data_IF_144908612545
#
_entry.id   IF_144908612545
#
_cell.length_a   1.000
_cell.length_b   1.000
_cell.length_c   1.000
_cell.angle_alpha   90.00
_cell.angle_beta   90.00
_cell.angle_gamma   90.00
#
_symmetry.space_group_name_H-M   'P 1'
#
loop_
_entity.id
_entity.type
_entity.pdbx_description
1 polymer ?
#
# COMPACT_ATOMS: atom_id res chain seq x y z
N UNK A 1 -7.75 -7.84 -31.76
CA UNK A 1 -7.82 -6.97 -30.95
C UNK A 1 -7.53 -5.75 -31.52
N UNK A 2 -8.83 -4.56 -31.31
CA UNK A 2 -8.83 -3.06 -31.95
C UNK A 2 -7.25 -2.26 -31.28
N UNK A 3 -6.84 -1.66 -32.36
CA UNK A 3 -5.24 -1.01 -32.34
C UNK A 3 -5.18 0.18 -31.14
N UNK A 4 -6.59 0.32 -30.18
CA UNK A 4 -6.70 1.41 -29.15
C UNK A 4 -6.93 0.86 -28.38
N UNK A 5 -7.22 -0.30 -27.57
CA UNK A 5 -7.79 -0.91 -26.80
C UNK A 5 -6.64 -0.32 -25.61
N UNK A 6 -7.76 -0.77 -24.71
CA UNK A 6 -6.91 -0.02 -23.15
C UNK A 6 -6.49 -1.48 -22.47
N UNK A 7 -5.20 -1.55 -21.71
CA UNK A 7 -5.12 -2.27 -21.04
C UNK A 7 -4.75 -2.13 -19.39
N UNK A 8 -4.83 -3.02 -18.52
CA UNK A 8 -4.05 -2.62 -17.37
C UNK A 8 -2.87 -3.46 -17.62
N UNK A 9 -1.63 -2.72 -17.13
CA UNK A 9 0.17 -2.68 -17.00
C UNK A 9 -0.04 -3.65 -16.13
N UNK A 10 -0.60 -3.90 -14.85
CA UNK A 10 -0.39 -4.67 -13.48
C UNK A 10 1.38 -4.02 -13.22
N UNK A 11 1.93 -5.13 -13.05
CA UNK A 11 3.52 -4.57 -12.19
C UNK A 11 4.18 -4.48 -13.35
N UNK A 12 3.77 -4.06 -14.63
CA UNK A 12 4.35 -2.88 -15.86
C UNK A 12 4.64 -1.55 -15.25
N UNK A 13 3.92 -1.12 -14.62
CA UNK A 13 3.68 -0.12 -14.16
C UNK A 13 4.71 0.35 -12.79
N UNK A 14 5.31 -0.72 -12.57
CA UNK A 14 6.18 -0.13 -11.50
C UNK A 14 7.69 0.67 -12.46
N UNK A 15 8.23 -0.46 -13.37
CA UNK A 15 9.04 -0.04 -13.94
C UNK A 15 8.84 1.45 -15.36
N UNK A 16 7.44 1.24 -15.73
CA UNK A 16 7.13 2.15 -16.74
C UNK A 16 6.59 3.39 -16.14
N UNK A 17 6.14 3.61 -14.93
CA UNK A 17 6.05 4.71 -14.22
C UNK A 17 6.61 5.36 -12.99
N UNK A 18 6.92 4.31 -11.91
CA UNK A 18 7.26 4.70 -10.49
C UNK A 18 8.76 4.84 -10.42
N UNK A 19 9.54 4.19 -10.98
CA UNK A 19 10.64 4.49 -11.23
C UNK A 19 11.29 5.74 -12.48
N UNK A 20 10.54 5.78 -12.91
CA UNK A 20 10.56 6.85 -13.87
C UNK A 20 10.50 8.37 -13.14
N UNK A 21 9.52 7.98 -12.21
CA UNK A 21 9.12 9.46 -11.19
C UNK A 21 10.16 9.44 -10.12
N UNK A 22 10.68 8.51 -9.63
CA UNK A 22 11.28 8.01 -8.78
C UNK A 22 12.73 9.41 -8.90
N UNK A 23 12.89 8.70 -10.42
CA UNK A 23 14.56 9.35 -10.79
C UNK A 23 14.51 10.50 -11.16
N UNK A 24 12.77 11.19 -11.17
CA UNK A 24 12.60 12.64 -11.47
C UNK A 24 12.87 13.14 -10.24
N UNK A 25 12.65 12.50 -9.01
CA UNK A 25 12.60 13.13 -7.74
C UNK A 25 13.75 12.94 -7.47
N UNK A 26 14.68 12.40 -7.16
CA UNK A 26 15.98 12.16 -7.49
C UNK A 26 16.57 13.05 -7.98
N UNK A 27 16.59 13.48 -9.39
CA UNK A 27 17.41 14.78 -9.87
C UNK A 27 16.87 15.91 -9.36
N UNK A 28 15.49 16.13 -9.13
CA UNK A 28 15.11 17.22 -8.32
C UNK A 28 15.54 17.76 -7.14
N UNK A 29 16.37 16.80 -6.66
CA UNK A 29 16.63 16.42 -4.79
C UNK A 29 16.14 16.51 -3.75
N UNK A 30 14.71 15.70 -4.00
CA UNK A 30 13.76 15.42 -3.36
C UNK A 30 13.67 14.18 -2.58
N UNK A 31 14.21 12.72 -3.73
CA UNK A 31 14.64 12.14 -3.13
C UNK A 31 15.93 11.30 -3.32
N UNK A 32 16.11 10.31 -2.35
CA UNK A 32 17.30 9.93 -2.06
C UNK A 32 16.97 8.80 -2.07
N UNK A 33 17.48 7.59 -2.06
CA UNK A 33 17.61 6.11 -2.02
C UNK A 33 18.44 5.43 -0.96
N UNK A 34 19.47 6.43 -0.55
CA UNK A 34 19.95 6.20 1.04
C UNK A 34 19.49 6.87 2.31
N UNK A 35 18.54 7.20 2.32
CA UNK A 35 17.36 7.84 2.95
C UNK A 35 16.46 6.83 3.64
N UNK A 36 15.47 6.90 4.99
CA UNK A 36 14.83 6.06 5.36
C UNK A 36 13.39 6.53 4.68
N UNK A 37 12.57 5.79 5.13
CA UNK A 37 11.28 5.52 4.80
C UNK A 37 10.81 6.76 5.81
N UNK A 38 11.05 6.80 7.18
CA UNK A 38 10.65 7.72 7.97
C UNK A 38 11.34 9.04 7.75
N UNK A 39 11.93 9.36 6.95
CA UNK A 39 12.65 10.61 6.30
C UNK A 39 11.43 11.75 5.51
N UNK A 40 10.84 10.30 4.57
CA UNK A 40 9.61 10.47 3.86
C UNK A 40 8.05 10.02 4.45
N UNK A 41 7.88 9.33 5.69
CA UNK A 41 6.49 9.54 5.71
C UNK A 41 6.97 9.59 7.57
N UNK A 42 6.77 10.58 8.13
CA UNK A 42 6.81 10.94 9.47
C UNK A 42 5.82 10.31 10.46
N UNK A 43 4.74 9.61 9.71
CA UNK A 43 4.04 8.51 10.81
C UNK A 43 4.21 7.47 11.11
N UNK A 44 5.37 6.94 10.39
CA UNK A 44 6.66 5.48 10.15
C UNK A 44 7.20 5.72 11.71
N UNK A 45 7.76 7.30 12.28
CA UNK A 45 8.63 7.06 13.17
C UNK A 45 8.14 6.43 14.09
N UNK A 46 9.09 5.48 14.47
CA UNK A 46 9.21 4.32 15.94
C UNK A 46 8.63 3.32 15.49
N UNK A 47 8.34 3.10 14.19
CA UNK A 47 7.66 1.74 14.18
C UNK A 47 8.77 0.66 13.66
N UNK A 48 8.59 -0.94 12.76
CA UNK A 48 9.67 -1.17 12.43
C UNK A 48 9.81 -0.92 11.29
N UNK A 49 9.03 -0.47 9.98
CA UNK A 49 8.99 0.05 8.76
C UNK A 49 9.68 1.40 8.99
N UNK A 50 9.53 2.49 10.05
CA UNK A 50 10.46 3.71 9.91
C UNK A 50 11.76 3.39 9.20
N UNK A 51 12.89 2.89 10.04
CA UNK A 51 13.98 3.00 9.89
C UNK A 51 14.70 1.59 8.70
N UNK A 52 13.59 1.43 7.65
CA UNK A 52 13.81 0.95 6.60
C UNK A 52 14.64 1.81 5.43
N UNK A 53 15.33 1.60 5.17
CA UNK A 53 16.44 2.23 3.52
C UNK A 53 15.19 2.05 2.36
N UNK A 54 15.51 3.25 1.79
CA UNK A 54 14.32 3.42 0.63
C UNK A 54 14.88 2.60 -0.54
N UNK A 55 16.54 2.45 -0.37
CA UNK A 55 16.43 1.44 -1.50
C UNK A 55 16.30 0.02 -1.14
N UNK A 56 16.19 -0.76 -0.01
CA UNK A 56 15.70 -1.76 0.32
C UNK A 56 14.81 -2.08 -0.31
N UNK A 57 13.65 -1.06 0.18
CA UNK A 57 12.06 -1.09 0.05
C UNK A 57 11.93 -1.32 -1.72
N UNK A 58 12.77 -0.27 -2.97
CA UNK A 58 12.77 -0.41 -4.06
C UNK A 58 13.25 -1.50 -4.95
N UNK A 59 14.10 -2.02 -4.19
CA UNK A 59 14.94 -3.48 -4.37
C UNK A 59 14.55 -4.77 -3.99
N UNK A 60 13.42 -4.61 -3.44
CA UNK A 60 12.25 -5.97 -2.93
C UNK A 60 13.10 -6.76 -1.63
N UNK A 61 14.39 -5.79 -1.30
CA UNK A 61 15.18 -6.57 -0.18
C UNK A 61 14.67 -5.70 1.44
N UNK A 62 13.59 -4.92 1.88
CA UNK A 62 13.35 -4.33 3.08
C UNK A 62 12.73 -5.65 3.88
N UNK A 63 12.60 -6.53 3.01
CA UNK A 63 11.91 -7.67 4.28
C UNK A 63 9.90 -7.46 4.72
N UNK A 64 9.56 -6.85 3.53
CA UNK A 64 8.07 -6.10 3.95
C UNK A 64 7.38 -7.48 3.98
N UNK A 65 6.08 -7.55 4.42
CA UNK A 65 5.08 -8.36 3.75
C UNK A 65 4.63 -8.33 2.26
N UNK A 66 4.77 -9.41 1.62
CA UNK A 66 4.03 -8.71 0.23
C UNK A 66 3.07 -8.35 0.17
N UNK A 67 2.09 -9.01 0.26
CA UNK A 67 0.46 -8.80 0.66
C UNK A 67 -0.35 -8.82 1.68
N UNK A 68 -0.75 -8.04 2.68
CA UNK A 68 -1.64 -7.78 3.69
C UNK A 68 -3.51 -7.82 3.29
N UNK A 69 -3.71 -8.67 3.38
CA UNK A 69 -5.35 -9.25 3.05
C UNK A 69 -5.98 -8.43 4.03
N UNK A 70 -6.32 -6.79 4.15
CA UNK A 70 -6.90 -6.13 4.94
C UNK A 70 -8.29 -6.59 5.29
N UNK A 71 -9.38 -6.13 3.89
CA UNK A 71 -10.60 -6.29 3.66
C UNK A 71 -10.89 -7.97 4.07
N UNK A 72 -9.80 -9.00 4.73
CA UNK A 72 -10.66 -10.28 5.24
C UNK A 72 -11.01 -10.33 6.85
N UNK A 73 -10.56 -9.40 7.35
CA UNK A 73 -10.90 -8.80 9.00
C UNK A 73 -12.16 -8.54 8.91
N UNK A 74 -12.78 -7.68 7.71
CA UNK A 74 -14.16 -7.19 7.01
C UNK A 74 -15.05 -7.94 6.90
N UNK A 75 -15.05 -8.72 6.57
CA UNK A 75 -16.18 -10.28 6.06
C UNK A 75 -16.65 -10.50 7.28
N UNK A 76 -17.94 -11.21 7.30
CA UNK A 76 -18.75 -11.84 7.99
C UNK A 76 -17.97 -13.46 7.93
N UNK A 77 -18.49 -14.69 8.80
CA UNK A 77 -18.55 -15.96 8.32
C UNK A 77 -18.36 -16.39 7.17
N UNK A 78 -19.43 -15.94 6.73
CA UNK A 78 -19.98 -16.56 5.35
C UNK A 78 -19.60 -16.21 3.78
N UNK A 79 -18.37 -15.07 4.24
CA UNK A 79 -17.63 -14.24 3.33
C UNK A 79 -18.64 -13.26 3.15
N UNK A 80 -19.55 -12.44 3.36
CA UNK A 80 -20.50 -11.09 3.23
C UNK A 80 -19.79 -10.49 3.46
N UNK A 81 -19.94 -8.72 3.00
CA UNK A 81 -19.54 -7.66 3.79
C UNK A 81 -20.21 -7.46 4.77
N UNK A 82 -19.50 -7.20 6.01
CA UNK A 82 -19.86 -6.86 7.12
C UNK A 82 -20.40 -5.59 7.39
N UNK A 83 -22.05 -5.21 7.50
CA UNK A 83 -22.30 -3.91 7.88
C UNK A 83 -21.59 -3.20 9.15
N UNK A 84 -20.85 -3.75 9.75
CA UNK A 84 -20.17 -2.87 10.60
C UNK A 84 -18.54 -2.00 9.98
N UNK A 85 -18.24 -2.25 8.77
CA UNK A 85 -17.33 -1.51 8.15
C UNK A 85 -18.43 -1.56 6.94
N UNK A 86 -18.67 -1.91 6.00
CA UNK A 86 -19.61 -1.30 5.03
C UNK A 86 -20.87 -0.85 5.04
N UNK A 87 -20.67 0.45 4.23
CA UNK A 87 -22.31 0.65 3.77
C UNK A 87 -22.72 1.07 2.17
N UNK A 88 -23.92 0.63 1.46
CA UNK A 88 -23.94 0.61 0.35
C UNK A 88 -24.13 2.21 0.01
N UNK A 89 -24.67 3.05 0.24
CA UNK A 89 -25.10 4.37 0.12
C UNK A 89 -23.64 5.20 0.69
N UNK A 90 -23.05 6.52 0.24
CA UNK A 90 -22.20 7.46 0.50
C UNK A 90 -23.33 8.27 2.05
N UNK A 91 -22.60 8.11 2.94
CA UNK A 91 -23.41 8.54 4.19
C UNK A 91 -21.98 9.16 4.93
N UNK A 92 -22.30 10.30 6.24
CA UNK A 92 -21.25 10.64 7.06
C UNK A 92 -20.85 9.27 7.84
N UNK A 93 -19.54 9.14 8.12
CA UNK A 93 -18.66 7.58 8.66
C UNK A 93 -18.35 6.84 7.70
N UNK A 94 -19.25 6.81 6.32
CA UNK A 94 -18.34 5.88 4.85
C UNK A 94 -18.61 6.65 3.98
N UNK A 95 -17.62 6.96 3.68
CA UNK A 95 -17.51 8.07 2.57
C UNK A 95 -16.41 7.28 1.59
N UNK A 96 -15.84 6.58 2.07
CA UNK A 96 -14.34 5.80 1.14
C UNK A 96 -15.17 4.69 0.13
N UNK A 97 -15.13 4.92 -0.95
CA UNK A 97 -15.61 3.61 -1.85
C UNK A 97 -15.01 3.13 -2.41
N UNK A 98 -14.92 1.81 -2.63
CA UNK A 98 -14.06 0.65 -2.45
C UNK A 98 -14.42 -0.31 -3.64
N UNK A 99 -16.08 -0.41 -3.94
CA UNK A 99 -16.60 -1.00 -5.30
C UNK A 99 -17.48 -0.06 -5.42
N UNK A 100 -17.91 -0.73 -6.25
CA UNK A 100 -19.77 -0.19 -6.81
C UNK A 100 -20.90 0.03 -5.82
N UNK A 101 -21.25 0.80 -4.98
CA UNK A 101 -22.73 0.74 -4.14
C UNK A 101 -21.49 0.07 -2.80
N UNK A 102 -20.53 0.48 -2.67
CA UNK A 102 -19.47 -0.42 -1.56
C UNK A 102 -18.83 0.71 -1.14
N UNK A 103 -19.18 1.30 0.09
CA UNK A 103 -18.18 2.27 1.09
C UNK A 103 -17.84 1.88 2.23
N UNK A 104 -16.87 1.98 2.58
CA UNK A 104 -16.08 1.50 4.14
C UNK A 104 -15.97 2.64 5.00
N UNK A 105 -16.07 1.81 6.25
CA UNK A 105 -16.27 3.19 7.03
C UNK A 105 -14.82 3.81 7.26
N UNK A 106 -14.73 5.05 7.56
CA UNK A 106 -13.74 6.03 7.08
C UNK A 106 -12.64 5.81 8.09
N UNK A 107 -12.61 5.71 9.36
CA UNK A 107 -11.73 5.27 10.22
C UNK A 107 -11.02 4.03 10.38
N UNK A 108 -11.33 2.99 9.03
CA UNK A 108 -10.79 2.02 9.21
C UNK A 108 -9.35 2.16 8.56
N UNK A 109 -9.08 3.41 7.92
CA UNK A 109 -7.76 3.47 7.33
C UNK A 109 -6.84 3.58 8.33
N UNK A 110 -7.01 3.37 9.38
CA UNK A 110 -5.77 3.79 10.79
C UNK A 110 -5.74 2.17 11.18
N UNK A 111 -6.36 0.87 11.00
CA UNK A 111 -6.48 -0.33 10.92
C UNK A 111 -5.61 -0.31 10.08
N UNK A 112 -5.67 -0.19 8.63
CA UNK A 112 -4.81 -0.82 7.47
C UNK A 112 -3.06 0.00 7.87
N UNK A 113 -3.55 1.29 8.56
CA UNK A 113 -2.08 1.79 8.79
C UNK A 113 -1.38 0.86 9.95
N UNK A 114 -2.22 0.76 11.31
CA UNK A 114 -1.63 -0.46 12.30
C UNK A 114 -1.03 -1.20 11.72
N UNK A 115 -1.48 -1.98 10.82
CA UNK A 115 -1.15 -3.46 10.44
C UNK A 115 0.23 -2.97 9.71
N UNK A 116 -0.19 -2.19 8.55
CA UNK A 116 1.38 -2.39 8.25
C UNK A 116 2.60 -1.53 8.92
N UNK A 117 2.41 -0.75 10.01
CA UNK A 117 3.00 -0.30 10.59
C UNK A 117 3.83 -1.72 11.49
N UNK A 118 3.06 -2.27 12.49
CA UNK A 118 2.97 -2.88 13.34
C UNK A 118 3.65 -4.71 12.64
N UNK A 119 3.26 -5.00 11.26
CA UNK A 119 3.53 -6.36 10.75
C UNK A 119 5.16 -6.46 10.92
N UNK A 120 5.24 -8.11 11.43
CA UNK A 120 6.69 -8.31 11.74
C UNK A 120 7.65 -7.94 9.99
N UNK A 121 8.59 -7.72 9.97
CA UNK A 121 9.37 -7.78 9.05
C UNK A 121 10.09 -9.18 8.61
N UNK A 122 9.67 -10.05 7.67
CA UNK A 122 10.39 -11.09 7.23
C UNK A 122 12.09 -11.13 7.01
N UNK A 123 13.16 -12.06 7.11
CA UNK A 123 14.15 -12.31 7.07
C UNK A 123 14.65 -11.47 5.61
N UNK A 124 15.44 -10.40 6.29
CA UNK A 124 16.03 -9.62 5.09
C UNK A 124 17.38 -10.04 4.13
N UNK A 125 16.99 -10.12 2.56
CA UNK A 125 18.28 -10.93 2.23
C UNK A 125 17.34 -11.89 1.28
N UNK A 126 16.20 -12.49 1.62
CA UNK A 126 14.74 -13.44 1.00
C UNK A 126 14.52 -12.44 -0.58
N UNK A 127 14.51 -12.67 -1.71
CA UNK A 127 13.91 -11.71 -2.64
C UNK A 127 12.48 -12.44 -2.71
N UNK A 128 11.64 -11.71 -2.28
CA UNK A 128 10.48 -12.25 -2.58
C UNK A 128 9.54 -11.39 -3.19
N UNK A 129 9.29 -11.39 -4.92
CA UNK A 129 8.44 -10.59 -5.46
C UNK A 129 7.03 -10.72 -4.69
N UNK A 130 5.93 -9.93 -4.87
CA UNK A 130 5.07 -9.53 -4.37
C UNK A 130 4.13 -9.44 -6.29
#
# INVERSE_FOLDING_TARGET
MPANALYDLASVSKVAATTLAMMKLYDEGKFRPDKYVQDYLPDTKGTVVGPLLMQDVLTHQAGLTPWIPFYKQTLLADGSLDPRYYNQAKIPGFTIKVADNIYMRDDYRDSIWAQITQTPLKTKGSYKYS
#
